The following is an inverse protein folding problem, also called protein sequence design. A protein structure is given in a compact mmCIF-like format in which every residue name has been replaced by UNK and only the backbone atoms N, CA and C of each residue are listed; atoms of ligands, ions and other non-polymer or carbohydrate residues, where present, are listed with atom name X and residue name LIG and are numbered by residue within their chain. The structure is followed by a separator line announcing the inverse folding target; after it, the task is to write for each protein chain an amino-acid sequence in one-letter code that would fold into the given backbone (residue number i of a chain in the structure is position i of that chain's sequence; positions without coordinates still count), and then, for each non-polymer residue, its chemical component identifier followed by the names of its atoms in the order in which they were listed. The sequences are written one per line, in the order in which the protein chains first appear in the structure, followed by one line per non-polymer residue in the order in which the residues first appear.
data_IF_603433269505
#
_entry.id   IF_603433269505
#
_cell.length_a   1.000
_cell.length_b   1.000
_cell.length_c   1.000
_cell.angle_alpha   90.00
_cell.angle_beta   90.00
_cell.angle_gamma   90.00
#
_symmetry.space_group_name_H-M   'P 1'
#
loop_
_entity.id
_entity.type
_entity.pdbx_description
1 polymer ?
#
# COMPACT_ATOMS: atom_id res chain seq x y z
N UNK A 1 4.37 -5.66 12.96
CA UNK A 1 2.90 -4.55 13.76
C UNK A 1 3.79 -3.29 14.11
N UNK A 2 3.42 -2.70 14.38
CA UNK A 2 3.69 -0.97 14.86
C UNK A 2 4.54 -1.37 16.41
N UNK A 3 3.65 -2.21 17.01
CA UNK A 3 4.52 -2.63 18.71
C UNK A 3 5.76 -3.23 18.29
N UNK A 4 6.11 -4.21 17.39
CA UNK A 4 7.29 -4.36 16.88
C UNK A 4 8.42 -3.63 16.48
N UNK A 5 7.94 -2.57 15.76
CA UNK A 5 9.06 -1.73 15.16
C UNK A 5 9.21 -0.77 16.19
N UNK A 6 8.32 -0.41 17.08
CA UNK A 6 8.90 0.47 18.54
C UNK A 6 9.73 0.05 19.41
N UNK A 7 9.46 -1.96 19.87
CA UNK A 7 10.55 -1.95 20.41
C UNK A 7 11.61 -2.17 20.00
N UNK A 8 11.80 -2.65 18.83
CA UNK A 8 12.98 -2.47 17.85
C UNK A 8 13.45 -1.19 17.73
N UNK A 9 12.98 -0.15 17.72
CA UNK A 9 13.42 1.05 17.44
C UNK A 9 14.28 1.69 19.22
N UNK A 10 13.72 0.84 20.37
CA UNK A 10 13.68 1.46 21.78
C UNK A 10 15.23 0.64 21.56
N UNK A 11 14.99 -0.42 21.21
CA UNK A 11 16.41 -1.78 21.42
C UNK A 11 17.78 -1.37 20.87
N UNK A 12 17.54 -0.73 19.67
CA UNK A 12 18.64 -0.29 18.83
C UNK A 12 19.10 0.90 19.31
N UNK A 13 18.03 1.68 19.44
CA UNK A 13 17.98 3.21 20.20
C UNK A 13 19.12 2.92 21.92
N UNK A 14 18.94 2.07 22.33
CA UNK A 14 19.85 1.73 23.59
C UNK A 14 21.25 1.34 23.53
N UNK A 15 21.71 0.65 22.09
CA UNK A 15 22.45 0.02 22.00
C UNK A 15 23.76 0.62 21.04
N UNK A 16 22.97 1.81 20.51
CA UNK A 16 23.72 2.37 19.44
C UNK A 16 23.86 4.19 20.00
N UNK A 17 23.49 4.96 20.55
CA UNK A 17 23.24 5.62 21.30
C UNK A 17 22.84 7.08 20.19
N UNK A 18 21.89 7.50 20.54
CA UNK A 18 20.58 8.40 19.99
C UNK A 18 20.52 8.13 18.80
N UNK A 19 19.40 9.15 18.01
CA UNK A 19 18.87 8.72 17.11
C UNK A 19 19.88 8.73 15.26
N UNK A 20 19.85 7.33 14.67
CA UNK A 20 20.93 7.45 13.73
C UNK A 20 19.50 7.77 12.40
N UNK A 21 20.07 8.34 11.26
CA UNK A 21 19.52 8.51 10.18
C UNK A 21 19.28 7.40 9.68
N UNK A 22 19.09 5.96 9.83
CA UNK A 22 18.77 4.56 9.57
C UNK A 22 17.43 4.46 10.70
N UNK A 23 17.24 5.33 11.68
CA UNK A 23 16.05 4.31 12.30
C UNK A 23 14.79 5.46 11.80
N UNK A 24 14.75 6.24 10.82
CA UNK A 24 13.95 7.08 10.22
C UNK A 24 13.05 6.17 9.47
N UNK A 25 13.62 4.85 8.68
CA UNK A 25 13.03 3.72 7.72
C UNK A 25 12.62 2.70 8.49
N UNK A 26 12.78 2.58 10.23
CA UNK A 26 12.69 1.65 11.09
C UNK A 26 10.80 1.81 11.43
N UNK A 27 9.91 0.47 10.38
CA UNK A 27 8.47 1.15 10.25
C UNK A 27 7.77 -0.59 9.85
N UNK A 28 6.67 -0.46 9.74
CA UNK A 28 6.04 -1.24 9.20
C UNK A 28 5.93 -0.94 7.93
N UNK A 29 5.49 -1.59 6.66
CA UNK A 29 5.47 -1.55 5.62
C UNK A 29 4.93 -0.16 4.84
N UNK A 30 3.47 -0.32 5.60
CA UNK A 30 2.83 0.91 5.82
C UNK A 30 3.22 2.58 6.01
N UNK A 31 3.79 2.40 7.00
CA UNK A 31 4.59 3.71 8.12
C UNK A 31 5.91 4.46 6.43
N UNK A 32 6.64 2.78 6.57
CA UNK A 32 7.82 3.46 5.22
C UNK A 32 7.31 3.69 4.22
N UNK A 33 6.09 3.21 3.90
CA UNK A 33 4.92 3.33 2.67
C UNK A 33 4.70 4.74 2.38
N UNK A 34 4.05 4.97 3.73
CA UNK A 34 3.82 6.53 3.62
C UNK A 34 4.65 7.39 3.74
N UNK A 35 5.68 7.26 4.27
CA UNK A 35 6.99 8.53 4.09
C UNK A 35 7.63 8.61 2.99
N UNK A 36 7.77 7.24 2.02
CA UNK A 36 7.63 7.56 0.43
C UNK A 36 7.13 8.42 0.09
N UNK A 37 5.58 7.70 -0.13
CA UNK A 37 5.00 8.48 -1.00
C UNK A 37 4.74 9.94 -0.82
N UNK A 38 5.03 10.15 1.06
CA UNK A 38 4.68 11.66 0.86
C UNK A 38 5.88 12.59 0.57
N UNK A 39 7.13 12.15 0.20
CA UNK A 39 8.20 12.74 -0.60
C UNK A 39 8.23 12.85 -2.35
N UNK A 40 7.06 11.48 -2.96
CA UNK A 40 7.09 11.55 -4.40
C UNK A 40 5.44 12.29 -4.49
N UNK A 41 5.06 12.46 -3.36
CA UNK A 41 3.16 12.25 -3.80
C UNK A 41 2.50 12.64 -5.08
N UNK A 42 3.37 13.90 -6.19
CA UNK A 42 3.06 14.57 -7.04
C UNK A 42 3.31 13.49 -8.22
N UNK A 43 3.66 12.25 -8.23
CA UNK A 43 4.24 11.77 -8.64
C UNK A 43 3.11 10.29 -8.47
N UNK A 44 2.76 10.50 -8.23
CA UNK A 44 1.42 9.23 -7.88
C UNK A 44 0.14 10.03 -7.68
N UNK A 45 -0.28 11.45 -8.38
CA UNK A 45 -0.76 12.14 -8.06
C UNK A 45 -1.89 12.54 -7.52
N UNK A 46 -0.57 13.06 -6.18
CA UNK A 46 -1.62 13.11 -5.11
C UNK A 46 -0.23 14.65 -4.32
N UNK A 47 -0.99 15.10 -3.47
CA UNK A 47 -0.32 15.88 -2.64
C UNK A 47 0.41 15.48 -1.42
N UNK A 48 1.61 16.15 -0.86
CA UNK A 48 2.15 15.49 0.55
C UNK A 48 0.96 15.68 1.90
N UNK A 49 0.41 16.50 2.01
CA UNK A 49 -0.87 16.11 2.67
C UNK A 49 -2.01 15.35 2.55
N UNK A 50 -1.76 14.47 1.59
CA UNK A 50 -3.19 13.55 1.71
C UNK A 50 -3.57 13.07 2.41
N UNK A 51 -5.24 12.50 2.99
CA UNK A 51 -5.19 11.48 4.38
C UNK A 51 -5.41 10.54 3.95
N UNK A 52 -5.16 9.46 5.09
CA UNK A 52 -5.15 8.10 4.98
C UNK A 52 -7.02 7.93 5.70
N UNK A 53 -7.35 6.83 5.01
CA UNK A 53 -8.20 6.67 5.47
C UNK A 53 -8.45 5.20 6.56
N UNK A 54 -9.48 4.90 7.24
CA UNK A 54 -9.67 4.01 7.64
C UNK A 54 -10.88 3.04 7.18
N UNK A 55 -11.23 1.65 7.93
CA UNK A 55 -11.68 1.01 6.82
C UNK A 55 -13.19 1.09 7.14
N UNK A 56 -13.80 2.27 7.88
CA UNK A 56 -14.93 2.82 7.86
C UNK A 56 -15.38 4.23 6.75
N UNK A 57 -14.51 4.75 6.81
CA UNK A 57 -14.54 5.41 5.89
C UNK A 57 -14.50 5.40 4.31
N UNK A 58 -13.52 4.22 4.32
CA UNK A 58 -13.19 3.67 3.07
C UNK A 58 -14.98 3.04 2.61
N UNK A 59 -15.78 1.93 3.68
CA UNK A 59 -16.79 1.70 3.24
C UNK A 59 -17.58 2.50 3.23
N UNK A 60 -17.63 3.67 3.91
CA UNK A 60 -18.46 4.69 3.72
C UNK A 60 -18.37 5.18 2.11
N UNK A 61 -17.50 5.97 1.36
CA UNK A 61 -16.85 6.40 0.07
C UNK A 61 -17.44 5.13 -0.80
N UNK A 62 -17.43 3.64 -0.62
CA UNK A 62 -17.78 2.70 -1.57
C UNK A 62 -19.13 2.78 -1.41
N UNK A 63 -20.36 2.80 -0.20
CA UNK A 63 -21.34 2.91 -0.63
C UNK A 63 -22.19 4.16 -1.46
N UNK A 64 -21.25 5.02 -1.00
CA UNK A 64 -21.89 6.21 -2.30
C UNK A 64 -21.44 6.23 -3.61
N UNK A 65 -20.45 5.31 -3.78
CA UNK A 65 -20.02 5.06 -5.42
C UNK A 65 -21.47 3.61 -5.38
N UNK A 66 -21.57 3.03 -4.66
CA UNK A 66 -22.36 2.03 -5.08
C UNK A 66 -24.22 2.72 -5.72
N UNK A 67 -24.07 3.25 -4.38
CA UNK A 67 -25.95 4.05 -5.03
C UNK A 67 -25.69 5.49 -6.06
N UNK A 68 -24.35 5.97 -6.13
CA UNK A 68 -24.43 6.28 -7.59
C UNK A 68 -24.59 5.71 -9.15
N UNK A 69 -24.19 4.28 -8.84
CA UNK A 69 -23.99 3.27 -9.68
C UNK A 69 -25.28 2.70 -10.22
N UNK A 70 -26.53 3.12 -9.18
CA UNK A 70 -27.61 2.33 -9.13
C UNK A 70 -27.61 0.93 -8.52
N UNK A 71 -26.38 0.45 -7.55
CA UNK A 71 -26.17 -0.92 -6.60
C UNK A 71 -26.88 -0.67 -5.51
N UNK A 72 -27.78 -2.03 -5.55
CA UNK A 72 -28.44 -2.20 -3.78
C UNK A 72 -27.31 -3.06 -3.05
N UNK A 73 -26.86 -1.79 -2.28
CA UNK A 73 -25.85 -1.98 -1.24
C UNK A 73 -26.31 -3.17 -0.02
N UNK A 74 -27.76 -3.70 -0.35
CA UNK A 74 -28.15 -4.68 0.33
C UNK A 74 -28.17 -5.99 -0.07
N UNK A 75 -28.03 -6.04 -1.44
CA UNK A 75 -27.37 -7.08 -1.97
C UNK A 75 -26.34 -7.24 -2.31
N UNK A 76 -25.68 -5.73 -2.61
CA UNK A 76 -24.41 -6.06 -2.46
C UNK A 76 -23.90 -5.11 -1.80
N UNK A 77 -23.17 -5.64 -0.38
CA UNK A 77 -22.82 -4.98 0.94
C UNK A 77 -21.16 -3.96 0.33
N UNK A 78 -21.26 -2.75 0.55
CA UNK A 78 -19.96 -1.89 0.15
C UNK A 78 -18.72 -3.06 1.21
N UNK A 79 -19.52 -3.42 2.50
CA UNK A 79 -18.12 -4.40 3.09
C UNK A 79 -17.82 -5.08 2.85
N UNK A 80 -18.07 -6.11 1.61
CA UNK A 80 -17.53 -7.22 0.68
C UNK A 80 -16.73 -6.57 -0.15
N UNK A 81 -17.25 -5.31 -1.01
CA UNK A 81 -16.56 -5.06 -2.07
C UNK A 81 -15.18 -4.24 -1.25
N UNK A 82 -15.30 -3.77 -0.15
CA UNK A 82 -14.40 -3.27 0.20
C UNK A 82 -13.11 -4.13 0.85
N UNK A 83 -13.40 -5.57 1.44
CA UNK A 83 -12.25 -6.65 1.53
C UNK A 83 -11.84 -7.33 0.60
N UNK A 84 -12.73 -7.03 -1.14
CA UNK A 84 -12.39 -7.59 -2.10
C UNK A 84 -11.14 -6.57 -2.95
N UNK A 85 -11.95 -4.99 -2.91
CA UNK A 85 -10.65 -4.20 -2.92
C UNK A 85 -9.27 -4.36 -2.49
N UNK A 86 -8.94 -4.62 -1.41
CA UNK A 86 -7.69 -5.06 -0.15
C UNK A 86 -7.47 -6.15 -0.71
N UNK A 87 -8.01 -7.08 -1.28
CA UNK A 87 -7.59 -8.52 -1.75
C UNK A 87 -6.77 -8.13 -2.99
N UNK A 88 -7.63 -7.33 -4.08
CA UNK A 88 -6.44 -6.59 -4.72
C UNK A 88 -5.60 -5.90 -4.86
N UNK A 89 -5.37 -5.22 -4.13
CA UNK A 89 -4.22 -4.42 -4.08
C UNK A 89 -3.13 -4.67 -3.36
N UNK A 90 -3.68 -5.88 -2.25
CA UNK A 90 -2.67 -6.92 -1.52
C UNK A 90 -2.22 -8.01 -2.79
N UNK A 91 -2.61 -8.20 -3.60
CA UNK A 91 -1.80 -8.90 -4.61
C UNK A 91 -1.01 -7.90 -6.07
N UNK A 92 -1.24 -6.68 -5.43
CA UNK A 92 -0.25 -5.63 -6.37
C UNK A 92 -1.40 -5.24 -8.29
N UNK A 93 -2.58 -5.64 -7.48
CA UNK A 93 -3.70 -5.01 -8.48
C UNK A 93 -4.47 -3.90 -8.59
N UNK A 94 -3.81 -3.00 -9.93
CA UNK A 94 -4.34 -1.89 -10.29
C UNK A 94 -6.20 -2.26 -10.67
N UNK A 95 -6.96 -1.23 -10.93
CA UNK A 95 -8.14 -1.50 -11.63
C UNK A 95 -7.88 -2.06 -13.05
N UNK A 96 -7.22 -1.34 -14.06
CA UNK A 96 -7.03 -2.31 -15.06
C UNK A 96 -5.92 -3.71 -15.21
N UNK A 97 -5.62 -3.72 -14.07
CA UNK A 97 -4.65 -4.90 -13.98
C UNK A 97 -5.63 -6.55 -13.50
N UNK A 98 -6.74 -6.29 -13.40
CA UNK A 98 -7.39 -7.31 -12.85
C UNK A 98 -7.97 -8.10 -13.82
N UNK A 99 -7.97 -9.53 -13.53
CA UNK A 99 -8.41 -10.75 -14.74
C UNK A 99 -9.82 -10.42 -14.69
N UNK A 100 -10.15 -10.16 -16.16
CA UNK A 100 -11.76 -10.49 -16.20
C UNK A 100 -12.71 -11.98 -15.51
N UNK A 101 -11.90 -12.76 -15.21
CA UNK A 101 -12.95 -13.70 -14.35
C UNK A 101 -12.76 -13.25 -13.01
N UNK A 102 -12.15 -12.63 -12.68
CA UNK A 102 -12.35 -12.21 -10.89
C UNK A 102 -12.86 -10.58 -10.44
N UNK A 103 -13.58 -10.15 -11.96
CA UNK A 103 -14.01 -9.26 -12.04
C UNK A 103 -15.85 -9.30 -12.18
N UNK A 104 -15.88 -10.49 -12.31
CA UNK A 104 -17.43 -11.16 -11.85
C UNK A 104 -18.11 -11.48 -10.28
N UNK A 105 -16.77 -11.50 -9.46
CA UNK A 105 -17.51 -11.67 -8.23
C UNK A 105 -18.49 -11.03 -7.43
N UNK A 106 -18.57 -9.52 -8.48
CA UNK A 106 -19.42 -8.69 -7.50
C UNK A 106 -20.17 -7.42 -8.75
N UNK A 107 -21.83 -7.68 -8.22
CA UNK A 107 -22.09 -6.77 -8.85
C UNK A 107 -22.74 -7.18 -10.61
N UNK A 108 -22.48 -8.52 -10.81
CA UNK A 108 -22.49 -8.74 -11.93
C UNK A 108 -21.27 -7.91 -12.93
N UNK A 109 -20.15 -8.05 -12.47
CA UNK A 109 -18.71 -7.61 -13.23
C UNK A 109 -18.60 -6.28 -12.66
N UNK A 110 -19.13 -5.49 -12.46
CA UNK A 110 -19.41 -3.84 -12.05
C UNK A 110 -18.36 -3.69 -10.82
N UNK A 111 -17.56 -4.80 -10.31
CA UNK A 111 -16.71 -4.30 -9.19
C UNK A 111 -15.11 -4.06 -9.41
N UNK A 112 -14.75 -4.36 -10.83
CA UNK A 112 -13.61 -3.82 -11.45
C UNK A 112 -14.07 -1.96 -11.39
N UNK A 113 -15.12 -1.89 -11.77
CA UNK A 113 -15.21 -0.29 -12.38
C UNK A 113 -15.49 0.70 -11.27
N UNK A 114 -16.39 0.03 -10.71
CA UNK A 114 -16.39 0.14 -8.71
C UNK A 114 -14.68 0.28 -7.98
N UNK A 115 -14.37 0.01 -8.30
CA UNK A 115 -12.82 0.22 -8.10
C UNK A 115 -12.44 1.64 -8.38
N UNK A 116 -12.11 1.06 -9.89
CA UNK A 116 -11.41 2.03 -10.57
C UNK A 116 -12.31 3.73 -10.23
N UNK A 117 -13.55 3.98 -10.12
CA UNK A 117 -14.10 5.40 -9.47
C UNK A 117 -13.84 5.37 -8.16
N UNK A 118 -13.69 4.51 -7.42
CA UNK A 118 -13.17 4.54 -6.17
C UNK A 118 -11.34 5.10 -6.24
N UNK A 119 -10.61 4.74 -6.77
CA UNK A 119 -9.36 4.84 -6.86
C UNK A 119 -9.34 6.67 -6.91
N UNK A 120 -10.37 6.81 -8.07
CA UNK A 120 -10.52 7.88 -9.43
C UNK A 120 -11.13 9.40 -7.83
N UNK A 121 -11.59 8.76 -6.96
CA UNK A 121 -12.07 9.46 -6.07
C UNK A 121 -11.37 9.75 -4.67
N UNK A 122 -10.41 8.95 -4.51
CA UNK A 122 -9.12 8.99 -3.21
C UNK A 122 -8.23 10.05 -3.75
N UNK A 123 -8.20 9.98 -5.20
CA UNK A 123 -7.17 10.78 -6.00
C UNK A 123 -8.05 12.52 -5.61
N UNK A 124 -8.78 12.77 -6.01
CA UNK A 124 -9.92 14.11 -5.86
C UNK A 124 -9.80 14.31 -4.71
N UNK A 125 -10.26 13.53 -4.17
CA UNK A 125 -9.95 13.70 -2.11
C UNK A 125 -8.51 14.08 -1.38
N UNK A 126 -7.56 13.84 -2.28
CA UNK A 126 -6.44 13.78 -1.83
C UNK A 126 -6.10 12.44 -0.88
N UNK A 127 -7.12 11.88 -1.09
CA UNK A 127 -6.59 10.35 0.30
C UNK A 127 -5.61 9.30 -0.49
N UNK A 128 -5.89 8.19 0.33
CA UNK A 128 -5.44 6.63 0.23
C UNK A 128 -6.00 6.05 1.27
N UNK A 129 -5.83 4.86 0.76
CA UNK A 129 -5.98 3.81 2.09
C UNK A 129 -5.36 2.76 2.49
N UNK A 130 -5.29 2.12 3.17
CA UNK A 130 -3.87 1.32 3.53
C UNK A 130 -3.36 0.42 2.32
N UNK A 131 -4.01 -0.22 2.04
CA UNK A 131 -3.66 -0.90 0.44
C UNK A 131 -2.56 -0.36 -0.51
N UNK A 132 -3.15 1.24 -0.61
CA UNK A 132 -2.60 2.26 -1.54
C UNK A 132 -0.82 2.29 -1.05
N UNK A 133 -0.86 2.55 0.32
CA UNK A 133 0.18 2.83 0.77
C UNK A 133 1.31 1.43 0.22
N UNK A 134 0.80 0.72 -0.34
CA UNK A 134 2.02 -0.02 -0.79
C UNK A 134 1.66 -0.53 -2.40
N UNK A 135 0.57 -0.15 -2.68
CA UNK A 135 0.07 -0.63 -3.81
C UNK A 135 0.96 0.86 -5.17
N UNK A 136 0.83 1.99 -4.52
CA UNK A 136 1.19 3.11 -5.01
C UNK A 136 2.59 3.39 -5.05
N UNK A 137 3.21 2.91 -3.72
CA UNK A 137 4.16 2.59 -3.77
C UNK A 137 5.47 1.94 -4.79
N UNK A 138 4.15 0.66 -5.34
CA UNK A 138 4.60 -0.02 -6.27
C UNK A 138 4.90 0.61 -7.45
N UNK A 139 3.87 1.07 -8.07
CA UNK A 139 3.42 1.72 -8.81
C UNK A 139 5.04 3.14 -9.04
N UNK A 140 5.10 3.94 -7.81
CA UNK A 140 6.07 5.05 -8.08
C UNK A 140 7.43 4.42 -8.59
N UNK A 141 7.65 2.78 -8.10
CA UNK A 141 9.21 2.80 -8.44
C UNK A 141 9.11 2.03 -9.77
N UNK A 142 7.96 1.14 -9.82
CA UNK A 142 7.60 0.37 -11.81
C UNK A 142 7.54 1.92 -12.78
N UNK A 143 6.92 2.66 -12.55
CA UNK A 143 6.69 3.87 -13.41
C UNK A 143 8.46 5.12 -13.20
N UNK A 144 8.77 4.79 -12.45
CA UNK A 144 10.15 6.26 -11.81
C UNK A 144 11.45 5.25 -11.78
N UNK A 145 11.83 4.07 -12.80
CA UNK A 145 13.41 3.99 -12.24
C UNK A 145 14.64 4.70 -11.60
N UNK A 146 14.40 6.00 -11.41
CA UNK A 146 15.54 6.88 -10.98
C UNK A 146 15.00 6.84 -9.77
N UNK A 147 13.77 7.00 -8.94
CA UNK A 147 13.19 7.42 -8.11
C UNK A 147 13.85 5.82 -7.09
N UNK A 148 13.24 4.90 -7.76
CA UNK A 148 13.65 3.37 -7.34
C UNK A 148 15.25 3.36 -7.20
N UNK A 149 16.21 3.71 -8.18
CA UNK A 149 17.77 3.82 -7.98
C UNK A 149 17.82 4.88 -6.96
N UNK A 150 17.40 5.49 -6.17
CA UNK A 150 17.86 6.31 -4.99
C UNK A 150 17.63 5.81 -3.81
N UNK A 151 16.24 4.86 -4.06
CA UNK A 151 16.21 4.22 -2.77
C UNK A 151 17.07 3.08 -2.77
N UNK A 152 17.23 2.06 -3.85
CA UNK A 152 18.50 1.51 -3.58
C UNK A 152 19.55 1.74 -3.53
N UNK A 153 20.13 2.98 -3.38
CA UNK A 153 20.97 3.00 -3.04
C UNK A 153 21.33 3.54 -1.98
N UNK A 154 20.26 4.10 -1.24
CA UNK A 154 20.04 4.48 0.28
C UNK A 154 19.80 3.24 1.28
N UNK A 155 19.21 1.96 0.52
CA UNK A 155 19.19 0.98 1.62
C UNK A 155 19.85 0.06 1.17
N UNK A 156 20.81 0.20 1.99
CA UNK A 156 22.13 -0.70 1.29
C UNK A 156 21.88 -2.30 1.89
N UNK A 157 20.87 -2.49 3.04
CA UNK A 157 20.71 -2.92 3.76
C UNK A 157 19.34 -3.20 4.36
N UNK A 158 18.68 -4.37 3.67
CA UNK A 158 17.02 -4.51 4.45
C UNK A 158 16.74 -5.77 5.37
N UNK A 159 15.97 -5.61 5.97
CA UNK A 159 16.21 -6.02 7.04
C UNK A 159 14.57 -6.20 7.42
N UNK A 160 13.69 -7.76 7.20
CA UNK A 160 12.20 -8.03 7.33
C UNK A 160 12.40 -8.73 7.98
N UNK A 161 11.27 -8.71 9.16
CA UNK A 161 10.62 -9.63 10.15
C UNK A 161 9.35 -9.82 9.83
N UNK A 162 8.76 -10.92 10.54
CA UNK A 162 7.85 -11.93 10.04
C UNK A 162 6.83 -11.81 8.79
N UNK A 163 8.53 -12.48 7.96
CA UNK A 163 8.49 -12.87 6.31
C UNK A 163 7.16 -13.11 6.11
N UNK A 164 6.92 -14.94 6.49
CA UNK A 164 5.81 -15.39 6.28
C UNK A 164 4.57 -15.01 6.39
N UNK A 165 4.17 -13.95 7.21
CA UNK A 165 2.92 -13.00 6.61
C UNK A 165 2.95 -12.06 5.53
N UNK A 166 4.13 -12.01 4.74
CA UNK A 166 3.86 -11.10 3.49
C UNK A 166 3.09 -11.73 2.43
N UNK A 167 1.93 -10.46 2.28
CA UNK A 167 1.44 -10.58 0.79
C UNK A 167 2.16 -10.15 -0.22
N UNK A 168 1.56 -10.68 -1.77
CA UNK A 168 2.42 -10.58 -3.06
C UNK A 168 2.53 -9.30 -3.09
N UNK A 169 1.70 -7.97 -2.87
CA UNK A 169 2.38 -6.44 -3.02
C UNK A 169 3.52 -5.95 -1.99
N UNK A 170 3.72 -6.65 -1.09
CA UNK A 170 4.93 -6.73 -0.39
C UNK A 170 6.49 -7.20 -0.89
N UNK A 171 6.07 -8.29 -1.15
CA UNK A 171 6.82 -8.97 -1.83
C UNK A 171 7.45 -8.78 -3.25
N UNK A 172 6.84 -8.26 -3.61
CA UNK A 172 6.88 -7.36 -4.94
C UNK A 172 7.48 -6.29 -4.61
N UNK A 173 7.76 -5.29 -3.28
CA UNK A 173 7.88 -4.54 -3.37
C UNK A 173 9.84 -4.53 -2.78
N UNK A 174 9.87 -5.25 -2.02
CA UNK A 174 10.77 -5.96 -0.97
C UNK A 174 12.05 -6.36 -2.56
N UNK A 175 11.38 -6.87 -3.68
CA UNK A 175 11.86 -7.43 -4.76
C UNK A 175 12.72 -6.62 -5.72
N UNK A 176 11.55 -5.17 -5.55
CA UNK A 176 12.23 -4.20 -6.46
C UNK A 176 13.28 -3.24 -6.12
N UNK A 177 13.12 -3.04 -4.19
CA UNK A 177 13.96 -2.64 -3.96
C UNK A 177 15.18 -3.04 -3.03
N UNK A 178 15.84 -4.69 -3.49
CA UNK A 178 17.04 -5.40 -3.33
C UNK A 178 17.44 -6.03 -4.55
N UNK A 179 16.51 -5.38 -5.85
CA UNK A 179 17.39 -6.00 -6.56
C UNK A 179 18.54 -5.27 -7.14
N UNK A 180 18.85 -4.03 -6.62
CA UNK A 180 20.13 -3.13 -6.43
C UNK A 180 21.21 -3.66 -5.92
N UNK A 181 21.11 -4.46 -4.93
CA UNK A 181 22.29 -4.83 -3.80
C UNK A 181 22.20 -6.12 -3.49
N UNK A 182 21.11 -6.84 -3.50
CA UNK A 182 20.52 -7.81 -2.83
C UNK A 182 21.23 -8.47 -1.44
N UNK A 183 21.36 -7.52 -0.85
CA UNK A 183 21.78 -7.05 0.76
C UNK A 183 20.47 -7.11 1.53
N UNK A 184 19.65 -8.42 1.21
CA UNK A 184 17.81 -8.66 1.77
C UNK A 184 18.64 -9.39 3.11
N UNK A 185 17.90 -9.65 4.72
CA UNK A 185 17.79 -10.52 5.53
C UNK A 185 16.47 -10.72 5.84
N UNK A 186 15.79 -12.08 5.33
CA UNK A 186 14.55 -11.98 6.07
C UNK A 186 14.22 -12.99 7.16
N UNK A 187 13.57 -12.84 8.12
CA UNK A 187 13.07 -13.19 9.49
C UNK A 187 11.96 -13.87 9.45
N UNK A 188 11.68 -15.44 9.93
CA UNK A 188 10.08 -15.59 9.71
C UNK A 188 9.89 -17.15 10.02
N UNK A 189 8.96 -17.86 10.34
CA UNK A 189 8.78 -19.22 10.92
C UNK A 189 7.82 -20.01 9.44
#
# INVERSE_FOLDING_TARGET
TNKAAREMQERIGSLIGGAVEGMRWLGTFHSVGAQILRRHAELVGLTSNFTILDTDDQIRLIKQLLAAAEIDDKRWPARVLAGQIDRWKNQGLTPAKIPEGEAFGFANGKGRDIYAAYQARLKVLNAVDFGDLLLECLRLFQDNPDVLAQYQERFKYILVDEYQDTNVAQYLWLRLLAQGRRNICCVGD
#
